data_IF_567772936387
#
_entry.id   IF_567772936387
#
_cell.length_a   1.000
_cell.length_b   1.000
_cell.length_c   1.000
_cell.angle_alpha   90.00
_cell.angle_beta   90.00
_cell.angle_gamma   90.00
#
_symmetry.space_group_name_H-M   'P 1'
#
loop_
_entity.id
_entity.type
_entity.pdbx_description
1 polymer ?
#
# COMPACT_ATOMS: atom_id res chain seq x y z
N UNK A 1 15.27 -27.86 -24.80
CA UNK A 1 16.13 -28.03 -25.81
C UNK A 1 17.08 -29.16 -25.37
N UNK A 2 17.56 -29.29 -24.14
CA UNK A 2 18.67 -30.41 -23.81
C UNK A 2 17.69 -31.85 -23.28
N UNK A 3 16.55 -31.57 -23.29
CA UNK A 3 15.55 -33.02 -23.50
C UNK A 3 14.91 -33.48 -25.34
N UNK A 4 15.01 -32.54 -26.37
CA UNK A 4 15.32 -32.93 -27.45
C UNK A 4 16.24 -33.35 -27.74
N UNK A 5 17.10 -33.34 -27.72
CA UNK A 5 18.97 -33.65 -27.74
C UNK A 5 18.75 -34.80 -27.17
N UNK A 6 18.51 -35.14 -26.05
CA UNK A 6 19.06 -36.23 -25.44
C UNK A 6 18.12 -37.54 -25.87
N UNK A 7 16.47 -37.22 -26.34
CA UNK A 7 15.49 -37.73 -26.81
C UNK A 7 15.92 -38.66 -27.91
N UNK A 8 16.42 -37.53 -29.19
CA UNK A 8 17.13 -37.80 -30.36
C UNK A 8 18.49 -38.96 -30.21
N UNK A 9 19.25 -39.15 -29.41
CA UNK A 9 20.59 -40.04 -29.15
C UNK A 9 20.32 -40.68 -28.21
N UNK A 10 19.18 -40.63 -27.33
CA UNK A 10 19.64 -41.83 -26.11
C UNK A 10 18.49 -42.87 -26.24
N UNK A 11 17.54 -42.38 -26.63
CA UNK A 11 16.39 -43.32 -26.89
C UNK A 11 16.72 -44.54 -28.63
N UNK A 12 17.08 -43.76 -29.16
CA UNK A 12 17.44 -44.58 -30.36
C UNK A 12 19.03 -45.86 -30.10
N UNK A 13 19.73 -45.27 -29.26
CA UNK A 13 21.02 -45.76 -28.61
C UNK A 13 20.71 -47.19 -27.46
N UNK A 14 19.55 -46.55 -26.62
CA UNK A 14 18.98 -47.74 -26.26
C UNK A 14 17.71 -48.23 -26.55
N UNK A 15 17.23 -48.01 -27.56
CA UNK A 15 16.26 -49.12 -28.18
C UNK A 15 17.13 -50.11 -28.72
N UNK A 16 18.38 -49.85 -29.31
CA UNK A 16 19.29 -50.69 -30.08
C UNK A 16 19.72 -51.60 -29.10
N UNK A 17 19.78 -51.40 -27.78
CA UNK A 17 20.67 -52.72 -26.68
C UNK A 17 19.98 -52.94 -26.40
N UNK A 18 18.28 -52.97 -26.15
CA UNK A 18 17.59 -53.16 -25.29
C UNK A 18 16.53 -54.34 -25.93
N UNK A 19 15.92 -53.69 -26.87
CA UNK A 19 14.84 -53.88 -28.02
C UNK A 19 15.17 -55.23 -29.15
N UNK A 20 15.24 -55.91 -28.75
CA UNK A 20 15.71 -57.41 -30.15
C UNK A 20 14.72 -58.33 -29.91
N UNK A 21 12.98 -57.48 -30.73
CA UNK A 21 12.04 -58.56 -30.42
C UNK A 21 12.33 -59.18 -31.83
N UNK A 22 11.62 -60.73 -31.62
CA UNK A 22 11.82 -62.01 -32.30
C UNK A 22 10.62 -61.50 -33.77
N UNK A 23 11.25 -61.19 -34.43
CA UNK A 23 10.51 -60.97 -35.84
C UNK A 23 9.85 -61.81 -36.55
N UNK A 24 8.47 -62.13 -35.85
CA UNK A 24 7.43 -62.79 -36.51
C UNK A 24 6.99 -62.43 -37.91
N UNK A 25 7.62 -62.37 -39.10
CA UNK A 25 7.35 -62.14 -40.25
C UNK A 25 5.61 -62.55 -41.01
N UNK A 26 4.94 -62.67 -40.07
CA UNK A 26 3.05 -63.03 -40.71
C UNK A 26 2.75 -61.83 -41.96
N UNK A 27 3.31 -62.22 -42.90
CA UNK A 27 2.50 -61.55 -44.18
C UNK A 27 1.12 -61.00 -44.51
N UNK A 28 0.33 -61.36 -43.72
CA UNK A 28 -0.87 -60.39 -43.83
C UNK A 28 -0.80 -59.43 -42.04
N UNK A 29 -0.67 -58.30 -42.57
CA UNK A 29 -0.50 -57.22 -42.03
C UNK A 29 -1.76 -57.07 -40.98
N UNK A 30 -2.48 -57.90 -40.43
CA UNK A 30 -4.03 -57.79 -39.97
C UNK A 30 -3.66 -58.26 -38.56
N UNK A 31 -2.46 -58.62 -37.74
CA UNK A 31 -2.63 -59.09 -36.44
C UNK A 31 -1.96 -57.47 -35.33
N UNK A 32 -1.74 -56.39 -35.86
CA UNK A 32 -1.19 -55.66 -34.61
C UNK A 32 -2.26 -54.85 -34.65
N UNK A 33 -3.67 -54.47 -35.02
CA UNK A 33 -4.93 -53.45 -35.52
C UNK A 33 -5.74 -53.96 -35.21
N UNK A 34 -5.83 -55.54 -34.03
CA UNK A 34 -6.90 -56.14 -33.72
C UNK A 34 -7.20 -55.84 -32.17
N UNK A 35 -6.79 -55.17 -31.48
CA UNK A 35 -6.87 -54.94 -30.23
C UNK A 35 -8.42 -54.11 -29.77
N UNK A 36 -9.06 -54.25 -28.85
CA UNK A 36 -10.57 -53.63 -28.31
C UNK A 36 -10.47 -51.77 -28.85
N UNK A 37 -9.27 -51.94 -28.35
CA UNK A 37 -8.87 -50.25 -28.26
C UNK A 37 -8.57 -49.42 -29.63
N UNK A 38 -7.88 -50.55 -30.51
CA UNK A 38 -8.04 -49.96 -32.56
C UNK A 38 -9.63 -50.20 -32.89
N UNK A 39 -10.37 -50.97 -32.12
CA UNK A 39 -11.33 -51.52 -32.63
C UNK A 39 -13.01 -50.15 -32.84
N UNK A 40 -12.53 -49.30 -31.16
CA UNK A 40 -13.12 -48.86 -30.51
C UNK A 40 -13.00 -47.25 -31.83
N UNK A 41 -11.50 -46.84 -31.64
CA UNK A 41 -10.65 -46.15 -32.34
C UNK A 41 -11.40 -45.60 -33.82
N UNK A 42 -11.58 -47.15 -34.24
CA UNK A 42 -11.76 -47.21 -35.69
C UNK A 42 -13.09 -46.36 -35.87
N UNK A 43 -14.13 -47.40 -35.20
CA UNK A 43 -15.60 -47.16 -35.09
C UNK A 43 -15.82 -45.32 -34.79
N UNK A 44 -15.15 -44.54 -33.91
CA UNK A 44 -15.41 -42.99 -33.79
C UNK A 44 -14.84 -42.59 -35.09
N UNK A 45 -13.34 -43.26 -35.29
CA UNK A 45 -13.20 -42.05 -36.86
C UNK A 45 -13.77 -42.37 -37.96
N UNK A 46 -14.51 -43.41 -38.00
CA UNK A 46 -15.39 -43.68 -39.63
C UNK A 46 -16.70 -42.90 -39.15
N UNK A 47 -16.93 -42.86 -37.62
CA UNK A 47 -18.24 -42.10 -37.58
C UNK A 47 -18.14 -40.89 -37.62
N UNK A 48 -17.14 -40.27 -37.16
CA UNK A 48 -16.72 -38.68 -37.29
C UNK A 48 -16.07 -38.56 -38.82
N UNK A 49 -15.48 -39.15 -39.23
CA UNK A 49 -15.46 -38.73 -41.00
C UNK A 49 -16.95 -39.09 -41.87
N UNK A 50 -17.74 -40.13 -41.36
CA UNK A 50 -18.83 -40.06 -42.30
C UNK A 50 -20.04 -38.92 -41.90
N UNK A 51 -19.44 -38.25 -40.80
CA UNK A 51 -20.76 -37.06 -40.18
C UNK A 51 -19.24 -35.49 -40.55
N UNK A 52 -18.64 -35.74 -41.20
CA UNK A 52 -17.85 -34.04 -40.86
C UNK A 52 -18.19 -32.96 -40.97
N UNK A 53 -19.24 -33.14 -41.49
CA UNK A 53 -20.28 -31.92 -41.04
C UNK A 53 -20.97 -31.80 -39.65
N UNK A 54 -21.70 -32.34 -39.49
CA UNK A 54 -21.97 -32.77 -37.82
C UNK A 54 -21.08 -32.38 -36.91
N UNK A 55 -19.67 -33.20 -36.89
CA UNK A 55 -19.17 -33.07 -36.14
C UNK A 55 -17.80 -31.61 -36.01
N UNK A 56 -17.99 -31.37 -37.29
CA UNK A 56 -17.12 -29.83 -37.00
C UNK A 56 -18.12 -28.56 -36.42
N UNK A 57 -19.55 -28.82 -36.68
CA UNK A 57 -20.49 -28.41 -36.25
C UNK A 57 -20.73 -28.08 -34.66
N UNK A 58 -20.47 -29.60 -34.25
CA UNK A 58 -20.42 -30.01 -32.98
C UNK A 58 -19.31 -29.17 -32.01
N UNK A 59 -17.94 -29.88 -33.10
CA UNK A 59 -16.45 -29.23 -32.40
C UNK A 59 -16.71 -27.15 -32.08
N UNK A 60 -17.44 -26.58 -33.25
CA UNK A 60 -17.07 -25.18 -33.11
C UNK A 60 -18.55 -24.79 -32.10
N UNK A 61 -19.63 -25.74 -31.57
CA UNK A 61 -20.57 -25.29 -30.93
C UNK A 61 -19.89 -25.69 -29.36
N UNK A 62 -19.14 -26.77 -29.15
CA UNK A 62 -18.46 -27.07 -27.76
C UNK A 62 -17.38 -26.18 -27.75
N UNK A 63 -16.69 -25.43 -28.51
CA UNK A 63 -15.95 -23.75 -28.50
C UNK A 63 -16.70 -23.14 -27.72
N UNK A 64 -17.45 -22.59 -28.70
CA UNK A 64 -18.83 -21.52 -28.18
C UNK A 64 -19.22 -21.98 -27.00
N UNK A 65 -19.70 -22.95 -26.32
CA UNK A 65 -19.83 -22.92 -24.75
C UNK A 65 -18.79 -22.94 -23.61
N UNK A 66 -17.67 -23.89 -24.22
CA UNK A 66 -16.65 -23.71 -23.33
C UNK A 66 -16.80 -22.03 -23.47
N UNK A 67 -16.31 -20.64 -24.28
CA UNK A 67 -15.92 -19.57 -24.01
C UNK A 67 -17.44 -18.89 -23.19
N UNK A 68 -18.52 -18.95 -23.49
CA UNK A 68 -19.89 -19.16 -22.66
C UNK A 68 -19.41 -19.22 -21.73
N UNK A 69 -19.05 -20.52 -21.06
CA UNK A 69 -18.99 -20.74 -19.37
C UNK A 69 -17.57 -20.24 -18.68
N UNK A 70 -16.22 -20.00 -19.66
CA UNK A 70 -15.58 -19.13 -19.40
C UNK A 70 -16.15 -18.01 -18.71
N UNK A 71 -17.23 -17.31 -18.78
CA UNK A 71 -17.39 -15.53 -18.45
C UNK A 71 -18.29 -16.66 -16.61
N UNK A 72 -18.32 -17.47 -16.15
CA UNK A 72 -18.63 -17.85 -14.61
C UNK A 72 -17.16 -18.25 -14.20
N UNK A 73 -15.89 -18.19 -14.52
CA UNK A 73 -14.66 -18.49 -13.73
C UNK A 73 -14.56 -17.60 -13.03
N UNK A 74 -14.20 -17.46 -11.86
CA UNK A 74 -13.70 -16.91 -10.86
C UNK A 74 -12.60 -16.19 -10.90
N UNK A 75 -11.93 -15.06 -11.21
CA UNK A 75 -10.69 -14.52 -11.86
C UNK A 75 -10.45 -13.74 -10.68
N UNK A 76 -9.02 -14.47 -10.21
CA UNK A 76 -7.99 -13.63 -9.03
C UNK A 76 -7.04 -13.77 -9.89
N UNK A 77 -6.43 -12.19 -9.92
CA UNK A 77 -4.70 -12.08 -10.05
C UNK A 77 -3.83 -12.62 -9.23
N UNK A 78 -4.20 -12.63 -8.09
CA UNK A 78 -2.79 -13.62 -7.47
C UNK A 78 -3.50 -14.62 -6.15
N UNK A 79 -3.65 -15.88 -5.79
CA UNK A 79 -3.79 -16.58 -4.86
C UNK A 79 -2.83 -15.91 -3.74
N UNK A 80 -3.23 -16.19 -2.24
CA UNK A 80 -3.24 -15.75 -1.25
C UNK A 80 -2.20 -17.35 -1.18
N UNK A 81 -1.05 -16.68 -0.13
CA UNK A 81 0.28 -17.81 0.50
C UNK A 81 -0.56 -18.73 1.45
N UNK A 82 -0.35 -19.74 1.60
CA UNK A 82 -0.46 -20.80 2.63
C UNK A 82 0.51 -20.54 3.36
N UNK A 83 0.57 -19.70 4.72
CA UNK A 83 1.39 -19.53 5.80
C UNK A 83 0.35 -19.48 6.81
N UNK A 84 0.59 -20.34 8.28
CA UNK A 84 0.16 -20.36 9.87
C UNK A 84 0.48 -18.67 10.35
N UNK A 85 1.16 -17.81 9.54
CA UNK A 85 1.40 -16.56 10.11
C UNK A 85 0.67 -15.59 8.72
N UNK A 86 0.30 -14.65 9.80
CA UNK A 86 -0.48 -13.27 9.36
C UNK A 86 0.26 -11.94 10.00
N UNK A 87 -0.04 -11.22 9.77
CA UNK A 87 0.04 -9.46 10.30
C UNK A 87 -1.03 -8.27 10.30
N UNK A 88 -1.17 -7.82 11.42
CA UNK A 88 -2.11 -6.65 11.55
C UNK A 88 -1.56 -5.54 11.86
N UNK A 89 -2.01 -4.71 10.83
CA UNK A 89 -1.56 -3.05 10.85
C UNK A 89 -3.36 -2.83 12.06
N UNK A 90 -2.48 -2.04 12.87
CA UNK A 90 -3.06 -0.56 14.28
C UNK A 90 -2.51 0.50 13.50
N UNK A 91 -3.40 1.29 13.70
CA UNK A 91 -3.20 3.11 13.24
C UNK A 91 -4.02 3.58 13.63
N UNK A 92 -4.10 4.56 14.92
CA UNK A 92 -4.61 5.96 15.02
C UNK A 92 -4.81 6.78 14.12
N UNK A 93 -5.43 7.96 14.40
CA UNK A 93 -5.40 9.16 13.89
C UNK A 93 -4.24 9.94 14.25
N UNK A 94 -3.19 10.64 13.20
CA UNK A 94 -2.14 11.36 13.41
C UNK A 94 -2.43 12.11 14.71
N UNK A 95 -0.96 12.91 15.80
CA UNK A 95 -1.05 13.03 16.72
C UNK A 95 -1.65 12.58 17.91
N UNK A 96 -1.67 11.34 17.83
CA UNK A 96 -1.91 10.48 18.92
C UNK A 96 -0.67 9.65 19.43
N UNK A 97 -0.22 9.20 20.95
CA UNK A 97 1.18 9.08 21.64
C UNK A 97 1.61 7.41 21.68
N UNK A 98 2.62 7.56 20.78
CA UNK A 98 3.23 5.95 21.05
C UNK A 98 2.73 5.24 22.11
N UNK A 99 2.59 5.90 23.17
CA UNK A 99 2.12 5.28 24.93
C UNK A 99 0.35 4.49 24.77
N UNK A 100 -0.13 4.85 23.95
CA UNK A 100 -1.19 5.24 23.56
C UNK A 100 -1.24 3.60 22.25
N UNK A 101 -0.81 3.47 21.68
CA UNK A 101 -0.80 2.55 20.66
C UNK A 101 0.20 1.11 21.64
N UNK A 102 1.02 1.56 22.34
CA UNK A 102 1.49 0.58 22.96
C UNK A 102 0.95 -0.54 23.78
N UNK A 103 0.09 0.28 24.68
CA UNK A 103 -1.44 -0.27 25.55
C UNK A 103 -2.76 -1.09 24.83
N UNK A 104 -2.97 -0.34 23.83
CA UNK A 104 -3.81 -0.88 22.35
C UNK A 104 -3.16 -2.15 22.46
N UNK A 105 -2.03 -1.97 21.68
CA UNK A 105 -1.53 -3.37 21.18
C UNK A 105 -1.19 -4.34 22.30
N UNK A 106 -0.87 -4.17 23.63
CA UNK A 106 -0.65 -5.01 24.29
C UNK A 106 -2.05 -5.57 24.95
N UNK A 107 -3.06 -5.35 25.26
CA UNK A 107 -4.48 -5.66 25.66
C UNK A 107 -5.12 -6.77 24.18
N UNK A 108 -4.93 -6.03 23.09
CA UNK A 108 -4.69 -7.03 21.95
C UNK A 108 -4.18 -8.36 21.25
N UNK A 109 -2.39 -8.05 22.44
CA UNK A 109 -1.91 -9.43 22.30
C UNK A 109 -2.67 -10.12 23.30
N UNK A 110 -2.73 -10.02 24.73
CA UNK A 110 -3.46 -10.83 25.31
C UNK A 110 -4.79 -10.90 25.58
N UNK A 111 -5.54 -10.58 24.24
CA UNK A 111 -6.62 -11.58 24.11
C UNK A 111 -5.92 -12.57 23.31
N UNK A 112 -5.54 -12.06 22.13
CA UNK A 112 -5.37 -12.87 21.06
C UNK A 112 -4.42 -14.53 21.69
N UNK A 113 -3.59 -14.27 23.07
CA UNK A 113 -2.74 -15.23 23.71
C UNK A 113 -3.97 -16.20 24.35
N UNK A 114 -5.58 -15.75 24.64
CA UNK A 114 -6.32 -16.47 25.17
C UNK A 114 -6.98 -17.79 24.24
N UNK A 115 -6.36 -17.71 22.93
CA UNK A 115 -6.93 -18.74 22.20
C UNK A 115 -5.77 -19.76 21.81
N UNK A 116 -6.64 -20.98 21.42
CA UNK A 116 -5.62 -22.01 21.33
C UNK A 116 -5.43 -22.18 19.75
N UNK A 117 -5.92 -21.66 18.94
CA UNK A 117 -5.44 -21.62 17.83
C UNK A 117 -4.21 -20.84 17.23
N UNK A 118 -3.71 -19.52 18.27
CA UNK A 118 -2.45 -18.66 17.71
C UNK A 118 -1.72 -19.39 19.07
N UNK A 119 -0.48 -19.07 18.75
CA UNK A 119 0.80 -19.89 19.14
C UNK A 119 1.89 -18.83 19.67
N UNK A 120 2.09 -18.13 18.90
CA UNK A 120 2.74 -16.58 19.09
C UNK A 120 1.97 -15.23 18.46
N UNK A 121 2.74 -14.32 19.52
CA UNK A 121 2.24 -12.41 18.90
C UNK A 121 3.71 -11.81 18.90
N UNK A 122 4.01 -11.31 18.08
CA UNK A 122 5.18 -10.36 18.65
C UNK A 122 4.77 -9.13 17.82
N UNK A 123 4.74 -7.95 18.80
CA UNK A 123 4.69 -6.54 18.72
C UNK A 123 5.75 -5.65 18.31
N UNK A 124 5.03 -4.77 17.08
CA UNK A 124 6.33 -3.67 16.77
C UNK A 124 5.25 -2.22 16.86
N UNK A 125 5.99 -1.30 17.80
CA UNK A 125 5.74 -0.33 17.84
C UNK A 125 6.24 1.03 17.11
N UNK A 126 5.52 1.81 15.93
CA UNK A 126 6.15 3.43 15.88
C UNK A 126 6.59 2.71 13.59
N UNK A 127 6.44 1.37 13.74
CA UNK A 127 7.05 0.99 12.27
C UNK A 127 6.72 -0.68 12.00
N UNK A 128 7.21 -0.83 10.68
CA UNK A 128 6.79 -1.93 10.39
C UNK A 128 8.63 -2.94 10.78
N UNK A 129 8.11 -4.23 10.95
CA UNK A 129 9.33 -4.67 11.82
C UNK A 129 10.19 -5.21 10.53
N UNK A 130 11.49 -4.95 10.64
CA UNK A 130 12.39 -5.03 9.78
C UNK A 130 13.01 -6.39 8.91
N UNK A 131 12.84 -6.67 7.90
CA UNK A 131 13.88 -7.91 7.28
C UNK A 131 13.05 -9.11 7.61
N UNK A 132 11.48 -9.05 7.59
CA UNK A 132 11.97 -10.60 8.19
C UNK A 132 10.20 -11.23 6.61
N UNK A 133 9.91 -10.38 6.23
CA UNK A 133 8.53 -11.09 5.10
C UNK A 133 8.87 -10.16 3.54
N UNK A 134 9.51 -10.98 2.62
CA UNK A 134 9.50 -10.25 1.08
C UNK A 134 8.86 -9.26 0.66
N UNK A 135 7.69 -10.13 0.76
CA UNK A 135 6.48 -9.35 -0.21
C UNK A 135 5.04 -9.27 0.93
N UNK A 136 5.20 -7.72 1.06
CA UNK A 136 4.69 -7.09 1.83
C UNK A 136 5.06 -5.76 1.63
N UNK A 137 3.61 -4.97 1.49
CA UNK A 137 4.07 -3.66 2.07
C UNK A 137 4.39 -3.08 3.38
N UNK A 138 5.32 -2.38 3.35
CA UNK A 138 6.11 -1.65 4.23
C UNK A 138 5.23 -0.39 4.87
N UNK A 139 4.57 0.21 6.42
CA UNK A 139 3.95 1.31 6.72
C UNK A 139 5.16 2.41 6.85
N UNK A 140 4.92 3.64 6.50
CA UNK A 140 5.45 4.59 6.79
C UNK A 140 5.77 4.60 8.73
N UNK A 141 6.69 5.29 9.12
CA UNK A 141 6.84 4.90 10.97
C UNK A 141 6.15 6.17 11.36
N UNK A 142 5.26 5.85 12.08
CA UNK A 142 4.80 7.13 13.30
C UNK A 142 4.33 6.65 14.41
N UNK A 143 4.65 7.48 15.05
CA UNK A 143 3.91 7.34 16.63
C UNK A 143 2.49 6.83 16.69
N UNK A 144 1.57 7.02 15.90
CA UNK A 144 0.39 6.74 15.83
C UNK A 144 0.01 4.68 15.29
N UNK A 145 1.40 4.40 14.55
CA UNK A 145 1.22 2.96 14.26
C UNK A 145 1.68 2.02 15.04
N UNK A 146 1.03 0.91 14.77
CA UNK A 146 1.41 -0.32 15.59
C UNK A 146 0.89 -1.80 14.51
N UNK A 147 1.90 -2.45 14.72
CA UNK A 147 1.75 -4.01 14.22
C UNK A 147 1.75 -4.94 14.93
N UNK A 148 1.16 -6.37 14.67
CA UNK A 148 1.11 -7.34 15.34
C UNK A 148 1.83 -8.33 14.25
N UNK A 149 2.63 -8.98 14.29
CA UNK A 149 2.58 -10.86 13.79
C UNK A 149 2.23 -11.65 14.66
N UNK A 150 1.20 -12.58 13.73
CA UNK A 150 0.15 -13.59 14.39
C UNK A 150 0.61 -14.91 14.01
N UNK A 151 1.19 -15.61 14.71
CA UNK A 151 1.16 -17.44 14.56
C UNK A 151 0.09 -17.82 14.73
N UNK A 152 -0.32 -18.68 13.84
CA UNK A 152 -1.37 -19.94 13.90
C UNK A 152 -0.49 -21.39 14.24
N UNK A 153 -1.37 -22.12 14.88
CA UNK A 153 -1.23 -23.51 14.90
C UNK A 153 -0.94 -24.23 13.30
N UNK A 154 -1.94 -23.82 12.31
CA UNK A 154 -1.77 -24.28 11.33
C UNK A 154 -2.74 -23.04 10.36
N UNK A 155 -1.97 -23.00 9.05
CA UNK A 155 -3.07 -22.50 7.45
C UNK A 155 -4.38 -22.61 7.61
N UNK A 156 -4.72 -23.88 7.91
CA UNK A 156 -6.26 -23.82 7.88
C UNK A 156 -7.15 -23.02 9.09
N UNK A 157 -6.58 -23.21 10.61
CA UNK A 157 -7.01 -22.63 11.96
C UNK A 157 -6.49 -21.30 11.45
N UNK A 158 -6.12 -20.26 10.28
CA UNK A 158 -5.66 -18.95 10.43
C UNK A 158 -7.07 -18.76 9.62
N UNK A 159 -7.02 -19.32 8.40
CA UNK A 159 -8.43 -18.94 7.35
C UNK A 159 -9.93 -19.18 8.23
N UNK A 160 -10.29 -19.72 8.98
CA UNK A 160 -11.48 -20.31 9.87
C UNK A 160 -11.38 -19.13 11.08
N UNK A 161 -10.64 -18.35 11.55
CA UNK A 161 -10.64 -17.63 12.78
C UNK A 161 -10.36 -16.18 12.17
N UNK A 162 -9.69 -16.11 11.38
CA UNK A 162 -9.59 -14.46 10.89
C UNK A 162 -10.73 -13.75 10.38
N UNK A 163 -11.36 -13.86 10.39
CA UNK A 163 -12.84 -12.97 9.92
C UNK A 163 -13.47 -12.55 11.35
N UNK A 164 -14.00 -13.83 11.99
CA UNK A 164 -13.80 -13.38 13.73
C UNK A 164 -13.27 -12.48 14.79
N UNK A 165 -11.49 -12.51 14.85
CA UNK A 165 -10.47 -11.81 14.72
C UNK A 165 -11.09 -10.26 14.32
N UNK A 166 -11.39 -10.31 12.89
CA UNK A 166 -11.44 -8.93 12.31
C UNK A 166 -12.22 -8.20 12.86
N UNK A 167 -13.56 -8.68 13.14
CA UNK A 167 -14.71 -8.88 13.31
C UNK A 167 -14.80 -7.73 14.61
N UNK A 168 -14.30 -8.80 15.72
CA UNK A 168 -13.89 -8.57 17.03
C UNK A 168 -13.27 -7.16 17.19
N UNK A 169 -12.17 -6.70 16.57
CA UNK A 169 -11.39 -5.64 16.68
C UNK A 169 -11.67 -4.81 16.23
N UNK A 170 -12.03 -4.57 14.74
CA UNK A 170 -13.32 -3.76 14.23
C UNK A 170 -14.05 -3.60 15.47
N UNK A 171 -14.87 -3.86 16.23
CA UNK A 171 -16.00 -3.48 17.35
C UNK A 171 -15.22 -2.77 18.54
N UNK A 172 -14.20 -3.38 18.91
CA UNK A 172 -13.50 -3.07 20.08
C UNK A 172 -12.74 -1.93 19.98
N UNK A 173 -12.01 -1.44 18.84
CA UNK A 173 -11.05 -0.67 18.60
C UNK A 173 -11.95 0.46 17.28
N UNK A 174 -12.87 0.59 17.72
CA UNK A 174 -13.45 1.93 16.63
C UNK A 174 -13.06 2.91 16.12
N UNK A 175 -12.59 3.39 16.97
CA UNK A 175 -11.46 4.76 16.46
C UNK A 175 -9.69 4.57 15.68
N UNK A 176 -9.73 3.35 16.16
CA UNK A 176 -8.27 2.57 15.34
C UNK A 176 -8.67 2.28 13.89
N UNK A 177 -7.91 2.40 13.15
CA UNK A 177 -7.55 1.38 11.69
C UNK A 177 -7.31 0.15 12.33
N UNK A 178 -7.79 -1.34 12.10
CA UNK A 178 -7.57 -2.53 12.87
C UNK A 178 -7.78 -3.68 11.42
N UNK A 179 -6.35 -3.75 10.54
CA UNK A 179 -6.48 -4.64 9.39
C UNK A 179 -6.12 -6.12 9.49
N UNK A 180 -6.56 -7.09 9.68
CA UNK A 180 -5.59 -8.23 9.57
C UNK A 180 -5.39 -8.94 7.96
N UNK A 181 -4.31 -9.03 7.42
CA UNK A 181 -3.53 -9.24 6.34
C UNK A 181 -2.39 -10.20 6.30
N UNK A 182 -3.16 -10.96 5.52
CA UNK A 182 -2.44 -12.35 4.65
C UNK A 182 -1.35 -12.23 4.08
N UNK A 183 -0.05 -13.15 4.06
CA UNK A 183 0.69 -12.68 3.26
C UNK A 183 0.23 -12.91 1.74
N UNK A 184 0.53 -12.20 0.87
CA UNK A 184 0.15 -12.23 -0.57
C UNK A 184 1.30 -11.64 -1.64
N UNK A 185 1.74 -12.49 -3.50
CA UNK A 185 2.49 -11.91 -3.65
C UNK A 185 2.03 -10.37 -4.47
N UNK A 186 0.93 -9.98 -4.42
CA UNK A 186 0.66 -8.39 -4.38
C UNK A 186 1.29 -8.00 -3.34
N UNK A 187 2.40 -6.77 -3.81
CA UNK A 187 2.79 -5.73 -2.75
C UNK A 187 1.73 -4.42 -2.73
N UNK A 188 0.45 -4.53 -3.31
CA UNK A 188 -0.37 -3.07 -2.86
C UNK A 188 -0.92 -3.31 -1.64
N UNK A 189 -1.03 -2.13 -1.23
CA UNK A 189 -1.36 -2.00 0.62
C UNK A 189 -2.96 -2.26 0.31
N UNK A 190 -3.75 -2.22 -0.71
CA UNK A 190 -5.12 -2.64 -0.98
C UNK A 190 -5.81 -3.06 -2.44
N UNK A 191 -6.52 -4.41 -2.51
CA UNK A 191 -7.00 -4.94 -3.34
C UNK A 191 -7.46 -3.91 -4.42
N UNK A 192 -8.27 -3.29 -3.96
CA UNK A 192 -9.44 -1.87 -4.59
C UNK A 192 -8.71 -0.96 -4.16
N UNK A 193 -8.39 -0.03 -4.76
CA UNK A 193 -8.44 1.57 -5.18
C UNK A 193 -8.63 2.46 -6.27
N UNK A 194 -9.75 3.57 -5.76
CA UNK A 194 -10.48 4.54 -6.72
C UNK A 194 -9.19 5.94 -6.18
N UNK A 195 -8.49 5.82 -7.28
CA UNK A 195 -7.60 7.21 -6.95
C UNK A 195 -8.34 8.27 -8.02
N UNK A 196 -8.61 9.15 -7.48
CA UNK A 196 -8.56 10.73 -7.71
C UNK A 196 -7.43 11.51 -7.76
N UNK A 197 -7.07 12.39 -8.92
CA UNK A 197 -6.11 13.42 -8.96
C UNK A 197 -6.60 14.65 -9.29
N UNK A 198 -6.00 15.72 -8.87
CA UNK A 198 -6.48 16.99 -8.96
C UNK A 198 -5.61 17.96 -7.64
N UNK A 199 -6.03 19.18 -8.58
CA UNK A 199 -5.28 20.59 -7.67
C UNK A 199 -5.43 20.64 -6.68
N UNK A 200 -7.19 20.82 -6.29
CA UNK A 200 -7.43 21.54 -5.45
C UNK A 200 -7.94 20.21 -3.82
N UNK A 201 -6.92 20.41 -2.87
CA UNK A 201 -7.59 19.82 -1.49
C UNK A 201 -8.86 19.18 -1.24
N UNK A 202 -9.91 20.54 -1.27
CA UNK A 202 -10.98 20.54 -0.82
C UNK A 202 -11.97 19.77 -1.83
N UNK A 203 -11.77 19.66 -3.33
CA UNK A 203 -12.38 18.95 -4.37
C UNK A 203 -12.22 17.71 -4.12
N UNK A 204 -10.86 17.11 -3.82
CA UNK A 204 -10.80 15.86 -3.54
C UNK A 204 -11.33 14.58 -2.56
N UNK A 205 -11.42 15.60 -1.68
CA UNK A 205 -11.90 15.27 -0.49
C UNK A 205 -13.56 15.23 -0.35
N UNK A 206 -14.26 15.86 -1.47
CA UNK A 206 -15.80 15.55 -1.69
C UNK A 206 -15.81 14.62 -2.54
N UNK A 207 -14.99 14.68 -3.54
CA UNK A 207 -14.96 13.21 -4.78
C UNK A 207 -14.60 11.84 -3.48
N UNK A 208 -13.75 12.04 -2.77
CA UNK A 208 -13.47 10.96 -1.99
C UNK A 208 -14.33 10.36 -0.86
N UNK A 209 -14.66 11.53 -0.47
CA UNK A 209 -16.41 10.91 0.32
C UNK A 209 -17.60 10.35 -0.31
N UNK A 210 -17.69 11.24 -1.65
CA UNK A 210 -18.92 10.65 -2.84
C UNK A 210 -18.08 9.11 -3.09
N UNK A 211 -17.25 8.99 -3.28
CA UNK A 211 -16.93 7.62 -3.20
C UNK A 211 -17.01 6.58 -2.68
N UNK A 212 -16.15 7.31 -1.28
CA UNK A 212 -16.74 6.80 0.19
C UNK A 212 -18.17 5.85 0.20
N UNK A 213 -19.17 7.03 0.19
CA UNK A 213 -20.27 6.73 0.66
C UNK A 213 -21.03 5.92 -0.70
N UNK A 214 -20.16 5.88 -2.07
CA UNK A 214 -21.09 4.70 -2.92
C UNK A 214 -19.97 3.54 -2.50
N UNK A 215 -19.15 3.10 -1.91
CA UNK A 215 -18.55 2.15 -1.68
C UNK A 215 -19.26 1.58 -0.36
N UNK A 216 -19.68 2.11 1.02
CA UNK A 216 -20.45 1.98 2.27
C UNK A 216 -21.58 1.62 1.98
N UNK A 217 -22.54 1.75 0.80
CA UNK A 217 -24.04 1.10 0.33
C UNK A 217 -23.49 0.01 -0.37
N UNK A 218 -22.24 -0.61 -0.76
CA UNK A 218 -22.16 -1.56 -1.57
C UNK A 218 -21.62 -2.75 -0.95
N UNK A 219 -23.14 -4.17 -1.04
CA UNK A 219 -22.44 -5.43 0.39
C UNK A 219 -21.10 -6.11 -0.29
N UNK A 220 -20.49 -5.88 -1.25
CA UNK A 220 -19.43 -6.63 -1.63
C UNK A 220 -18.14 -6.60 -1.27
N UNK A 221 -18.01 -4.72 -0.76
CA UNK A 221 -16.92 -4.71 -0.15
C UNK A 221 -17.18 -4.40 1.06
N UNK A 222 -15.73 -4.51 1.93
CA UNK A 222 -16.00 -4.27 3.41
C UNK A 222 -14.22 -3.06 3.52
N UNK A 223 -14.46 -2.34 5.07
CA UNK A 223 -13.03 -2.06 5.49
C UNK A 223 -12.73 -0.97 4.37
N UNK A 224 -13.32 0.13 3.92
CA UNK A 224 -13.54 1.32 3.45
C UNK A 224 -12.58 2.54 4.17
N UNK A 225 -11.82 2.89 3.48
CA UNK A 225 -10.94 3.90 4.09
C UNK A 225 -10.67 5.00 2.93
N UNK A 226 -9.60 5.99 3.10
CA UNK A 226 -9.15 6.58 2.36
C UNK A 226 -7.22 7.00 3.06
N UNK A 227 -6.84 7.13 2.25
CA UNK A 227 -5.09 7.15 2.27
C UNK A 227 -4.76 8.53 2.49
N UNK A 228 -5.67 9.54 2.42
CA UNK A 228 -5.65 10.54 3.07
C UNK A 228 -6.15 10.66 4.53
N UNK A 229 -5.48 11.08 5.56
CA UNK A 229 -5.90 10.81 6.53
C UNK A 229 -6.29 11.83 7.77
N UNK A 230 -7.11 11.63 8.86
CA UNK A 230 -8.57 12.98 8.97
C UNK A 230 -7.50 13.87 9.65
N UNK A 231 -8.23 15.17 9.35
CA UNK A 231 -7.40 16.68 9.87
C UNK A 231 -6.63 16.27 11.17
N UNK A 232 -6.29 17.42 11.20
CA UNK A 232 -5.15 17.21 12.76
C UNK A 232 -4.73 18.64 13.72
N UNK A 233 -5.04 18.73 14.71
CA UNK A 233 -5.16 20.02 15.19
C UNK A 233 -3.52 20.46 15.20
N UNK A 234 -3.33 21.56 14.62
CA UNK A 234 -1.96 22.09 14.46
C UNK A 234 -2.37 23.43 15.28
N UNK A 235 -1.47 23.67 16.01
CA UNK A 235 -1.08 25.01 16.86
C UNK A 235 -0.29 26.33 15.80
N UNK A 236 -0.82 27.02 15.23
CA UNK A 236 -0.61 28.55 13.99
C UNK A 236 -0.47 29.61 14.99
N UNK A 237 0.74 29.93 14.75
CA UNK A 237 1.01 31.58 15.04
C UNK A 237 0.70 32.86 14.24
N UNK A 238 -0.07 32.87 13.99
CA UNK A 238 -0.07 34.69 13.08
C UNK A 238 1.17 35.50 13.54
N UNK A 239 2.55 35.43 12.94
CA UNK A 239 3.65 36.48 13.20
C UNK A 239 2.85 37.90 12.87
N UNK A 240 3.15 38.61 13.65
CA UNK A 240 3.16 40.27 13.37
C UNK A 240 4.61 40.47 13.03
N UNK A 241 4.91 40.74 11.73
CA UNK A 241 6.11 41.28 11.60
C UNK A 241 6.49 42.82 12.01
N UNK A 242 5.35 43.88 11.86
CA UNK A 242 5.74 44.94 12.52
C UNK A 242 5.95 44.86 14.38
N UNK A 243 5.19 44.34 14.53
CA UNK A 243 5.51 44.16 16.17
C UNK A 243 6.78 43.45 16.46
N UNK A 244 7.15 42.60 15.54
CA UNK A 244 8.46 41.79 16.37
C UNK A 244 9.45 42.99 15.40
N UNK A 245 9.55 43.19 14.55
CA UNK A 245 10.51 44.62 13.53
C UNK A 245 10.90 45.61 14.88
N UNK A 246 9.95 46.02 15.61
CA UNK A 246 9.82 47.45 16.39
C UNK A 246 10.77 46.73 17.88
N UNK A 247 10.69 45.50 18.06
CA UNK A 247 11.76 45.01 19.08
C UNK A 247 12.65 44.63 18.62
N UNK A 248 13.37 44.49 17.45
CA UNK A 248 14.35 43.80 16.77
C UNK A 248 14.56 42.53 16.32
N UNK A 249 13.22 41.69 16.54
CA UNK A 249 12.96 40.06 16.82
C UNK A 249 12.85 39.96 14.77
N UNK A 250 13.79 38.88 14.59
CA UNK A 250 13.51 38.32 13.13
C UNK A 250 12.55 36.80 13.21
N UNK A 251 11.94 36.56 12.30
CA UNK A 251 11.13 35.54 12.10
C UNK A 251 12.47 34.09 12.53
N UNK A 252 13.01 34.01 12.71
CA UNK A 252 14.02 32.98 12.62
C UNK A 252 14.31 33.33 14.08
N UNK A 253 14.32 34.33 14.69
CA UNK A 253 14.27 34.32 16.35
C UNK A 253 13.17 33.50 16.88
N UNK A 254 12.00 33.89 16.31
CA UNK A 254 10.70 33.48 16.52
C UNK A 254 11.00 31.87 16.39
N UNK A 255 11.53 30.80 15.29
CA UNK A 255 11.28 30.14 14.86
C UNK A 255 11.95 28.97 16.09
N UNK A 256 13.47 29.88 16.33
CA UNK A 256 14.44 28.84 17.51
C UNK A 256 13.84 28.96 18.83
N UNK A 257 12.92 30.06 19.08
CA UNK A 257 12.78 30.23 20.72
C UNK A 257 11.18 29.20 20.20
N UNK A 258 10.66 29.20 19.66
CA UNK A 258 9.59 27.96 19.54
C UNK A 258 10.37 26.42 19.65
N UNK A 259 11.28 26.48 19.01
CA UNK A 259 11.87 25.10 18.73
C UNK A 259 12.23 24.27 20.07
N UNK A 260 12.88 25.87 20.93
CA UNK A 260 13.65 25.22 22.13
C UNK A 260 12.57 25.14 23.06
N UNK A 261 11.19 25.73 22.98
CA UNK A 261 10.47 25.38 24.01
C UNK A 261 9.31 24.17 23.95
N UNK A 262 9.52 23.73 22.42
CA UNK A 262 8.81 22.57 22.31
C UNK A 262 9.59 21.44 22.14
N UNK A 263 9.76 20.88 20.62
CA UNK A 263 10.86 19.58 20.43
C UNK A 263 12.04 19.43 20.89
N UNK A 264 12.85 20.79 21.15
CA UNK A 264 13.76 21.10 21.33
C UNK A 264 15.05 21.44 20.12
N UNK A 265 16.15 22.34 20.32
CA UNK A 265 17.25 22.47 19.15
C UNK A 265 18.09 20.92 19.07
N UNK A 266 18.21 20.53 18.32
CA UNK A 266 19.58 19.54 18.53
C UNK A 266 21.00 20.39 18.11
N UNK A 267 21.63 19.98 19.33
CA UNK A 267 22.88 20.89 19.24
C UNK A 267 24.44 20.14 19.63
N UNK A 268 23.88 18.97 19.10
CA UNK A 268 25.44 18.07 19.12
C UNK A 268 24.90 16.36 19.02
N UNK A 269 25.71 15.56 19.35
CA UNK A 269 25.99 14.76 19.39
C UNK A 269 26.65 13.56 20.61
N UNK A 270 26.91 12.99 21.18
CA UNK A 270 27.13 11.83 22.44
C UNK A 270 27.15 10.55 22.09
N UNK A 271 28.58 9.87 21.81
CA UNK A 271 28.75 8.98 21.42
C UNK A 271 28.61 7.93 23.04
N UNK A 272 27.58 6.82 23.14
CA UNK A 272 27.60 5.83 24.15
C UNK A 272 28.21 4.33 23.36
N UNK A 273 29.51 3.92 23.33
CA UNK A 273 30.33 3.15 22.71
C UNK A 273 29.95 3.75 20.84
N UNK A 274 29.08 2.83 20.27
CA UNK A 274 28.62 2.69 19.04
C UNK A 274 27.06 3.25 18.87
N UNK A 275 26.31 3.53 20.24
CA UNK A 275 24.85 4.47 19.77
C UNK A 275 25.47 5.95 20.03
N UNK A 276 24.66 6.65 18.90
CA UNK A 276 24.78 7.94 18.92
C UNK A 276 23.23 8.50 19.10
N UNK A 277 23.42 9.42 20.64
CA UNK A 277 22.83 9.76 21.28
C UNK A 277 22.71 11.21 21.16
N UNK A 278 21.78 11.81 20.80
CA UNK A 278 21.79 13.20 20.25
C UNK A 278 21.64 14.04 21.52
N UNK A 279 21.96 15.37 21.48
CA UNK A 279 21.74 16.48 22.68
C UNK A 279 20.74 17.87 22.60
N UNK A 280 19.86 17.67 23.09
CA UNK A 280 18.50 18.80 23.18
C UNK A 280 19.05 19.65 23.56
N UNK A 281 18.98 21.11 23.12
CA UNK A 281 18.55 21.95 23.85
C UNK A 281 17.32 22.71 24.25
N UNK A 282 16.63 22.34 25.11
CA UNK A 282 14.95 22.74 25.63
C UNK A 282 15.15 24.17 26.51
N UNK A 283 13.92 24.88 26.04
CA UNK A 283 13.78 25.76 27.18
C UNK A 283 12.83 25.51 28.08
N UNK A 284 12.70 25.78 29.49
CA UNK A 284 11.85 24.70 30.46
C UNK A 284 11.45 25.89 31.29
N UNK A 285 10.19 25.78 32.21
CA UNK A 285 9.79 26.81 32.96
C UNK A 285 10.74 27.00 33.96
N UNK A 286 10.44 27.84 35.32
CA UNK A 286 11.19 27.81 36.21
C UNK A 286 11.22 26.74 37.02
N UNK A 287 10.59 25.91 37.19
CA UNK A 287 10.11 24.60 37.77
C UNK A 287 10.96 23.36 36.86
N UNK A 288 11.36 23.33 35.71
CA UNK A 288 11.93 22.62 35.13
C UNK A 288 10.59 21.77 33.84
N UNK A 289 9.95 22.52 34.09
CA UNK A 289 8.76 21.67 33.30
C UNK A 289 8.87 22.02 31.95
N UNK A 290 7.98 21.51 31.07
CA UNK A 290 8.09 21.99 29.72
C UNK A 290 6.87 23.14 29.32
N UNK A 291 7.24 23.99 28.47
CA UNK A 291 6.70 25.19 28.26
C UNK A 291 4.51 24.72 27.73
N UNK A 292 3.66 24.80 28.31
CA UNK A 292 2.04 24.21 27.80
C UNK A 292 1.95 25.31 27.30
N UNK A 293 1.97 26.41 27.81
CA UNK A 293 1.21 28.26 27.45
C UNK A 293 1.90 28.76 26.09
N UNK A 294 2.33 28.25 25.01
CA UNK A 294 3.15 29.16 23.64
C UNK A 294 2.65 30.58 24.13
N UNK A 295 1.82 31.39 24.45
CA UNK A 295 1.78 32.76 24.46
C UNK A 295 2.62 33.36 25.48
N UNK A 296 3.01 32.33 26.32
CA UNK A 296 3.86 33.46 27.21
C UNK A 296 5.41 32.66 26.78
N UNK A 297 5.51 31.88 26.30
CA UNK A 297 6.95 31.42 25.70
C UNK A 297 7.52 33.02 25.09
N UNK A 298 9.12 32.69 25.80
CA UNK A 298 9.62 33.91 25.78
C UNK A 298 10.46 33.92 24.29
N UNK A 299 10.77 34.79 23.99
CA UNK A 299 11.57 35.11 22.34
C UNK A 299 12.74 35.94 22.57
N UNK A 300 13.89 35.09 22.12
CA UNK A 300 14.85 35.80 22.41
C UNK A 300 15.22 35.85 21.12
N UNK A 301 16.03 37.23 21.26
CA UNK A 301 17.20 37.54 19.56
C UNK A 301 18.31 37.14 19.70
N UNK A 302 18.63 36.48 18.84
CA UNK A 302 19.98 35.97 18.31
C UNK A 302 20.92 36.97 18.61
N UNK A 303 20.46 38.23 17.82
CA UNK A 303 21.44 39.57 17.81
C UNK A 303 21.15 40.68 18.97
N UNK A 304 21.92 41.43 19.78
CA UNK A 304 21.61 42.20 20.23
C UNK A 304 20.71 43.04 19.25
N UNK A 305 19.99 43.25 19.96
CA UNK A 305 18.95 44.62 19.44
C UNK A 305 18.96 45.86 19.84
N UNK A 306 19.59 46.80 19.34
CA UNK A 306 19.62 48.31 19.37
C UNK A 306 18.39 48.87 19.44
N UNK A 307 17.40 48.22 19.26
CA UNK A 307 16.00 48.96 19.14
C UNK A 307 15.79 49.51 20.68
N UNK A 308 15.74 48.60 21.38
CA UNK A 308 15.40 48.99 23.21
C UNK A 308 15.73 49.93 23.62
N UNK A 309 17.59 50.24 22.97
CA UNK A 309 18.27 51.92 23.54
C UNK A 309 18.12 52.94 23.09
N UNK A 310 17.17 52.38 22.05
CA UNK A 310 16.35 54.05 20.73
C UNK A 310 15.39 54.25 21.84
N UNK A 311 14.76 53.45 22.64
CA UNK A 311 13.19 54.22 22.83
C UNK A 311 13.60 55.55 24.10
N UNK A 312 13.25 56.73 23.85
CA UNK A 312 12.90 57.89 24.19
C UNK A 312 13.40 57.98 25.73
N UNK A 313 12.75 56.98 26.84
CA UNK A 313 13.12 56.87 28.17
C UNK A 313 14.49 56.05 27.81
N UNK A 314 15.19 55.54 27.59
CA UNK A 314 16.45 54.64 27.66
C UNK A 314 17.62 55.74 27.29
N UNK A 315 16.99 56.61 25.77
CA UNK A 315 18.08 57.94 25.55
C UNK A 315 17.86 58.77 26.56
N UNK A 316 16.87 59.20 27.21
CA UNK A 316 17.14 60.13 28.49
C UNK A 316 17.95 59.61 29.85
N UNK A 317 17.71 58.20 29.63
CA UNK A 317 18.74 57.71 30.89
C UNK A 317 19.83 57.62 30.44
N UNK A 318 20.36 57.24 29.05
CA UNK A 318 21.63 57.17 28.47
C UNK A 318 22.48 58.58 28.55
N UNK A 319 21.56 59.85 28.23
CA UNK A 319 21.78 60.96 28.38
C UNK A 319 22.31 61.83 29.43
N UNK A 320 22.04 61.28 30.61
CA UNK A 320 21.73 61.54 32.42
C UNK A 320 22.31 60.72 32.92
N UNK A 321 23.22 59.47 32.47
CA UNK A 321 24.62 58.85 32.47
C UNK A 321 23.82 58.05 33.75
N UNK A 322 22.44 57.57 34.05
CA UNK A 322 21.90 57.29 34.79
C UNK A 322 21.59 55.40 34.42
N UNK A 323 21.76 55.64 33.35
CA UNK A 323 21.69 53.87 32.80
C UNK A 323 22.62 53.20 33.75
N UNK A 324 22.08 51.95 34.29
CA UNK A 324 22.79 51.36 34.60
C UNK A 324 23.61 49.89 33.64
N UNK A 325 24.84 49.54 33.96
CA UNK A 325 25.03 48.43 32.78
C UNK A 325 24.67 46.84 33.21
N UNK A 326 23.83 46.48 34.09
CA UNK A 326 22.57 45.59 34.18
C UNK A 326 21.42 46.04 33.33
N UNK A 327 21.11 46.97 33.11
CA UNK A 327 19.31 47.95 32.45
C UNK A 327 20.23 48.02 30.93
N UNK A 328 21.56 47.73 30.81
CA UNK A 328 21.63 48.40 29.14
C UNK A 328 21.38 47.13 28.62
N UNK A 329 22.48 45.78 29.42
CA UNK A 329 22.08 44.37 29.30
C UNK A 329 21.08 43.78 28.89
N UNK A 330 19.77 44.05 30.28
CA UNK A 330 18.76 43.23 29.43
C UNK A 330 17.61 44.21 28.60
N UNK A 331 18.10 45.66 28.18
CA UNK A 331 17.56 46.05 26.92
C UNK A 331 18.14 45.44 25.69
N UNK A 332 18.95 44.85 25.51
CA UNK A 332 19.83 44.22 24.46
C UNK A 332 19.56 42.62 24.27
N UNK A 333 19.53 42.15 25.51
CA UNK A 333 19.35 40.66 25.62
C UNK A 333 17.82 40.28 26.34
N UNK A 334 16.82 41.09 26.73
CA UNK A 334 15.71 41.24 27.04
C UNK A 334 15.29 40.11 26.15
N UNK A 335 14.48 38.95 26.81
CA UNK A 335 12.85 37.95 25.82
C UNK A 335 11.64 38.99 26.09
N UNK A 336 11.00 38.39 25.03
CA UNK A 336 9.56 39.16 24.38
C UNK A 336 8.64 38.06 24.62
N UNK A 337 7.84 37.63 25.39
CA UNK A 337 6.35 36.79 25.65
C UNK A 337 5.71 36.94 23.95
N UNK A 338 5.65 35.57 23.64
CA UNK A 338 5.31 35.65 22.06
C UNK A 338 4.18 36.03 21.49
N UNK A 339 3.12 36.43 22.57
CA UNK A 339 1.78 37.03 22.50
C UNK A 339 2.19 38.81 22.13
N UNK A 340 2.79 38.87 22.43
CA UNK A 340 3.47 40.65 22.20
C UNK A 340 4.06 40.63 20.53
N UNK A 341 3.95 39.56 20.00
CA UNK A 341 4.73 39.74 18.77
C UNK A 341 3.62 38.59 17.54
N UNK A 342 2.80 37.77 18.35
CA UNK A 342 1.73 37.17 17.10
C UNK A 342 0.39 38.08 17.74
N UNK A 343 -0.08 38.02 16.41
CA UNK A 343 -1.92 38.31 16.91
C UNK A 343 -2.69 37.68 16.86
N UNK A 344 -2.38 36.53 16.75
CA UNK A 344 -3.00 34.90 17.81
C UNK A 344 -2.00 33.71 17.48
N UNK A 345 -2.65 33.14 18.50
CA UNK A 345 -2.21 31.55 18.19
C UNK A 345 -3.19 30.80 18.42
N UNK A 346 -3.59 29.81 16.82
CA UNK A 346 -5.30 29.56 17.05
C UNK A 346 -4.84 27.94 16.64
N UNK A 347 -5.84 26.88 16.91
CA UNK A 347 -5.61 25.82 16.59
C UNK A 347 -6.56 25.81 15.49
N UNK A 348 -5.17 25.21 14.30
CA UNK A 348 -6.13 24.99 13.00
C UNK A 348 -6.08 23.69 12.46
N UNK A 349 -7.04 22.71 11.50
CA UNK A 349 -7.06 21.73 11.36
C UNK A 349 -6.25 21.85 9.91
N UNK A 350 -5.36 20.56 9.79
CA UNK A 350 -4.88 20.76 8.60
C UNK A 350 -4.09 19.15 8.14
N UNK A 351 -4.76 18.77 6.86
CA UNK A 351 -4.28 17.64 6.34
C UNK A 351 -2.41 17.28 6.90
N UNK A 352 -2.22 15.93 7.78
CA UNK A 352 -1.22 15.74 8.37
C UNK A 352 -0.38 15.49 7.04
N UNK A 353 -0.43 14.87 6.30
CA UNK A 353 -0.17 14.16 5.11
C UNK A 353 -1.14 14.47 4.11
N UNK A 354 0.18 14.99 2.99
CA UNK A 354 -0.95 14.74 1.26
C UNK A 354 -0.19 14.34 0.29
N UNK A 355 -1.02 13.37 -0.01
CA UNK A 355 -0.33 11.94 -1.03
C UNK A 355 -0.25 12.68 -2.63
N UNK A 356 0.70 12.67 -2.88
CA UNK A 356 1.15 12.80 -4.69
C UNK A 356 1.40 12.13 -5.34
N UNK A 357 0.79 11.61 -6.36
CA UNK A 357 0.73 10.70 -7.40
C UNK A 357 1.51 11.57 -8.70
N UNK A 358 2.74 11.43 -9.09
CA UNK A 358 3.63 11.60 -10.09
C UNK A 358 3.63 13.23 -10.24
N UNK A 359 3.68 14.17 -8.95
CA UNK A 359 3.73 15.39 -8.71
C UNK A 359 2.36 15.97 -8.52
N UNK A 360 1.30 15.54 -8.91
CA UNK A 360 -0.18 16.07 -8.69
C UNK A 360 -0.69 15.50 -7.48
N UNK A 361 -1.62 16.61 -6.71
CA UNK A 361 -2.65 15.87 -5.15
C UNK A 361 -3.40 14.58 -6.12
N UNK A 362 -3.03 13.81 -4.87
CA UNK A 362 -4.21 12.55 -5.18
C UNK A 362 -4.93 12.06 -4.15
N UNK A 363 -6.20 11.47 -3.67
CA UNK A 363 -6.44 10.88 -3.19
C UNK A 363 -6.94 9.68 -3.49
N UNK A 364 -7.03 8.75 -2.73
CA UNK A 364 -7.63 7.27 -3.02
C UNK A 364 -8.18 6.87 -1.64
N UNK A 365 -9.47 6.09 -2.46
CA UNK A 365 -10.34 5.76 -1.45
C UNK A 365 -10.04 3.77 -1.83
N UNK A 366 -9.80 3.44 -0.76
CA UNK A 366 -9.47 1.85 -0.35
C UNK A 366 -10.50 0.99 0.29
N UNK A 367 -10.91 -0.03 -0.37
CA UNK A 367 -11.50 -0.96 0.50
C UNK A 367 -10.37 -2.21 0.20
N UNK A 368 -11.36 -3.50 0.67
CA UNK A 368 -11.09 -5.21 0.59
C UNK A 368 -12.70 -5.35 0.39
N UNK A 369 -12.49 -6.77 -0.65
CA UNK A 369 -13.29 -7.42 -0.75
C UNK A 369 -14.03 -8.45 0.29
N UNK A 370 -15.75 -8.41 0.52
CA UNK A 370 -16.00 -9.06 1.40
C UNK A 370 -15.52 -10.57 1.44
N UNK A 371 -15.14 -11.06 2.93
CA UNK A 371 -14.49 -12.43 2.89
C UNK A 371 -15.81 -13.38 2.20
N UNK A 372 -14.86 -14.28 1.21
CA UNK A 372 -15.60 -14.98 -0.02
C UNK A 372 -15.86 -14.70 -1.27
N UNK A 373 -15.67 -13.40 -1.79
CA UNK A 373 -16.01 -12.92 -2.61
C UNK A 373 -14.67 -12.43 -3.67
N UNK A 374 -14.53 -12.40 -4.50
CA UNK A 374 -13.23 -12.31 -5.47
C UNK A 374 -13.09 -11.13 -5.81
N UNK A 375 -12.02 -10.20 -5.93
CA UNK A 375 -11.26 -8.67 -5.50
C UNK A 375 -12.16 -8.09 -6.60
N UNK A 376 -11.89 -9.14 -8.40
CA UNK A 376 -12.44 -8.19 -9.04
C UNK A 376 -13.87 -7.77 -9.22
N UNK A 377 -14.86 -9.07 -8.79
CA UNK A 377 -16.37 -8.69 -8.76
C UNK A 377 -16.33 -8.03 -7.91
N UNK A 378 -16.02 -7.97 -6.77
CA UNK A 378 -16.61 -6.40 -6.08
C UNK A 378 -15.71 -5.27 -6.07
N UNK A 379 -14.90 -5.21 -6.83
CA UNK A 379 -14.77 -4.00 -7.78
C UNK A 379 -15.62 -3.57 -8.58
N UNK A 380 -16.23 -4.35 -9.14
CA UNK A 380 -16.83 -4.07 -10.79
C UNK A 380 -18.36 -3.85 -9.93
N UNK A 381 -18.60 -4.49 -9.08
CA UNK A 381 -20.00 -3.70 -8.22
C UNK A 381 -19.88 -2.51 -8.07
N UNK A 382 -18.79 -1.71 -7.54
CA UNK A 382 -18.68 -0.60 -7.57
C UNK A 382 -17.81 0.93 -8.53
N UNK A 383 -17.26 -0.03 -9.46
CA UNK A 383 -17.15 0.64 -10.81
C UNK A 383 -17.91 0.69 -11.12
N UNK A 384 -18.81 1.00 -11.67
CA UNK A 384 -20.21 1.45 -12.46
C UNK A 384 -20.57 2.98 -12.03
N UNK A 385 -20.80 3.19 -10.92
CA UNK A 385 -21.27 4.03 -10.09
C UNK A 385 -20.45 4.82 -9.56
N UNK A 386 -18.75 4.34 -9.68
CA UNK A 386 -17.70 5.60 -9.35
C UNK A 386 -17.61 6.17 -10.66
N UNK A 387 -17.32 5.14 -11.73
CA UNK A 387 -16.94 5.83 -13.01
C UNK A 387 -18.03 6.82 -13.23
N UNK A 388 -19.73 6.96 -13.00
CA UNK A 388 -20.44 7.92 -13.07
C UNK A 388 -20.63 9.33 -12.22
N UNK A 389 -19.51 9.25 -11.43
CA UNK A 389 -19.06 10.56 -11.18
C UNK A 389 -18.72 11.53 -11.66
N UNK A 390 -19.69 12.24 -11.24
CA UNK A 390 -18.76 14.22 -12.35
C UNK A 390 -17.62 14.18 -11.72
N UNK A 391 -17.11 14.60 -12.71
CA UNK A 391 -15.35 15.30 -12.21
C UNK A 391 -15.49 16.60 -12.92
N UNK A 392 -14.96 17.24 -11.82
CA UNK A 392 -14.44 18.82 -12.31
C UNK A 392 -13.13 18.85 -13.16
N UNK A 393 -13.05 20.05 -14.38
CA UNK A 393 -12.15 19.95 -15.45
C UNK A 393 -10.63 20.04 -14.02
N UNK A 394 -9.79 19.49 -14.99
CA UNK A 394 -8.75 18.71 -13.72
C UNK A 394 -8.18 17.88 -13.32
N UNK A 395 -9.32 17.13 -13.30
CA UNK A 395 -9.63 15.82 -12.03
C UNK A 395 -9.70 14.69 -12.97
N UNK A 396 -9.41 13.75 -12.10
CA UNK A 396 -9.23 12.53 -13.16
C UNK A 396 -9.47 10.96 -12.17
N UNK A 397 -10.01 10.41 -12.43
CA UNK A 397 -9.91 8.68 -11.65
C UNK A 397 -9.07 8.18 -12.15
N UNK A 398 -8.53 7.06 -11.70
CA UNK A 398 -7.74 6.05 -11.97
C UNK A 398 -7.81 4.92 -11.01
N UNK A 399 -7.88 3.90 -11.41
CA UNK A 399 -8.10 2.57 -10.87
C UNK A 399 -6.55 2.34 -10.38
N UNK A 400 -6.72 1.92 -9.00
CA UNK A 400 -4.89 1.21 -8.57
C UNK A 400 -5.38 0.17 -8.04
N UNK A 401 -4.63 -0.57 -7.00
CA UNK A 401 -4.72 -1.80 -6.61
C UNK A 401 -4.31 -2.92 -7.75
N UNK A 402 -5.26 -4.26 -7.12
CA UNK A 402 -5.05 -5.08 -8.10
C UNK A 402 -5.02 -4.78 -10.09
N UNK A 403 -6.32 -3.82 -10.00
CA UNK A 403 -6.47 -3.82 -11.37
C UNK A 403 -5.71 -3.31 -12.03
N UNK A 404 -4.81 -2.47 -11.27
CA UNK A 404 -3.62 -1.53 -12.39
C UNK A 404 -2.43 -2.75 -12.49
N UNK A 405 -2.36 -3.53 -11.44
CA UNK A 405 -1.21 -4.34 -11.53
C UNK A 405 -1.37 -5.59 -12.88
N UNK A 406 -2.90 -5.94 -12.66
CA UNK A 406 -3.19 -6.88 -13.85
C UNK A 406 -3.44 -6.26 -14.91
N UNK A 407 -3.52 -5.16 -15.43
CA UNK A 407 -3.58 -4.12 -16.53
C UNK A 407 -2.33 -4.00 -17.36
N UNK A 408 -1.05 -3.78 -15.69
CA UNK A 408 0.02 -3.69 -16.57
C UNK A 408 0.55 -4.98 -17.28
N UNK A 409 0.55 -6.02 -16.53
CA UNK A 409 0.85 -7.37 -16.60
C UNK A 409 0.39 -8.24 -17.84
N UNK A 410 -0.76 -7.80 -18.25
CA UNK A 410 -1.48 -8.14 -18.88
C UNK A 410 -0.95 -7.33 -20.75
N UNK A 411 -0.82 -5.93 -20.75
CA UNK A 411 0.30 -5.00 -21.09
C UNK A 411 1.07 -5.64 -21.63
N UNK A 412 2.05 -6.01 -20.84
CA UNK A 412 3.27 -7.12 -21.43
C UNK A 412 3.09 -8.18 -22.37
N UNK A 413 2.46 -9.28 -21.55
CA UNK A 413 2.03 -10.07 -21.86
C UNK A 413 1.57 -10.31 -23.53
N UNK A 414 0.61 -8.91 -23.91
CA UNK A 414 0.13 -8.56 -25.22
C UNK A 414 0.74 -8.17 -26.25
N UNK A 415 1.69 -7.51 -25.77
CA UNK A 415 3.04 -6.68 -26.55
C UNK A 415 3.94 -8.05 -27.23
N UNK A 416 4.60 -8.89 -26.29
CA UNK A 416 5.14 -9.99 -26.58
C UNK A 416 4.32 -11.25 -27.58
N UNK A 417 3.13 -11.13 -27.52
CA UNK A 417 2.46 -12.48 -27.71
C UNK A 417 2.18 -12.83 -29.30
N UNK A 418 1.94 -11.61 -29.96
CA UNK A 418 1.79 -11.82 -31.29
C UNK A 418 3.00 -12.43 -32.03
N UNK A 419 4.11 -12.19 -31.60
CA UNK A 419 5.41 -12.24 -31.90
C UNK A 419 5.71 -13.34 -31.77
N UNK A 420 5.61 -14.03 -30.73
CA UNK A 420 5.67 -15.75 -30.95
C UNK A 420 4.54 -16.35 -31.53
N UNK A 421 3.20 -16.01 -31.86
CA UNK A 421 2.76 -16.51 -32.32
C UNK A 421 2.97 -16.92 -34.20
N UNK A 422 3.80 -15.44 -34.78
CA UNK A 422 4.18 -15.58 -36.04
C UNK A 422 5.15 -15.92 -35.83
N UNK A 423 6.31 -16.18 -34.96
CA UNK A 423 8.04 -17.28 -35.42
C UNK A 423 7.04 -18.95 -34.73
N UNK A 424 5.86 -19.02 -34.26
CA UNK A 424 5.47 -20.29 -34.49
C UNK A 424 4.69 -20.97 -35.52
N UNK A 425 3.77 -19.88 -36.41
CA UNK A 425 3.12 -20.24 -37.35
C UNK A 425 4.27 -20.23 -38.63
N UNK A 426 5.11 -19.49 -38.34
CA UNK A 426 6.90 -19.12 -39.54
C UNK A 426 7.65 -20.93 -39.65
N UNK A 427 7.63 -21.77 -38.19
CA UNK A 427 8.48 -22.62 -37.93
C UNK A 427 7.08 -23.76 -38.54
N UNK A 428 5.85 -23.90 -38.09
CA UNK A 428 5.06 -24.76 -38.34
C UNK A 428 5.06 -24.71 -40.17
N UNK A 429 4.54 -23.66 -40.65
CA UNK A 429 5.20 -23.51 -42.61
C UNK A 429 6.52 -24.19 -42.83
N UNK A 430 7.44 -23.93 -41.93
CA UNK A 430 8.91 -24.00 -42.35
C UNK A 430 9.39 -26.25 -42.41
N UNK A 431 8.22 -26.43 -41.65
CA UNK A 431 8.12 -27.69 -40.86
C UNK A 431 7.58 -28.32 -42.05
N UNK A 432 6.25 -28.07 -42.66
CA UNK A 432 5.11 -28.65 -43.45
C UNK A 432 5.65 -28.48 -44.88
N UNK A 433 6.28 -27.02 -45.04
CA UNK A 433 6.47 -26.55 -46.33
C UNK A 433 5.01 -26.16 -47.09
N UNK A 434 3.77 -25.83 -46.51
CA UNK A 434 2.51 -25.60 -46.56
C UNK A 434 2.38 -24.58 -45.87
N UNK A 435 1.25 -23.75 -46.15
CA UNK A 435 0.17 -22.71 -45.26
C UNK A 435 -1.07 -23.74 -44.88
N UNK A 436 -1.54 -24.40 -45.63
CA UNK A 436 -2.89 -25.20 -45.17
C UNK A 436 -2.97 -25.94 -44.01
N UNK A 437 -1.65 -27.09 -43.75
CA UNK A 437 -1.68 -27.71 -42.52
C UNK A 437 -1.14 -27.13 -41.35
N UNK A 438 -0.49 -26.28 -41.30
CA UNK A 438 -0.58 -25.04 -40.20
C UNK A 438 -1.38 -24.33 -39.73
N UNK A 439 -2.37 -23.78 -40.82
CA UNK A 439 -3.48 -23.58 -40.53
C UNK A 439 -4.85 -24.19 -39.22
N UNK A 440 -4.90 -25.16 -40.15
CA UNK A 440 -5.36 -26.42 -39.37
C UNK A 440 -5.05 -26.70 -38.19
N UNK A 441 -3.88 -26.69 -38.06
CA UNK A 441 -3.27 -26.75 -36.52
C UNK A 441 -3.60 -25.81 -35.79
N UNK A 442 -3.69 -24.64 -36.12
CA UNK A 442 -3.40 -23.20 -35.42
C UNK A 442 -5.70 -23.04 -35.36
N UNK A 443 -6.16 -23.62 -35.66
CA UNK A 443 -7.72 -23.83 -35.52
C UNK A 443 -8.31 -25.22 -34.61
N UNK A 444 -7.14 -25.81 -34.04
CA UNK A 444 -7.20 -26.88 -32.88
C UNK A 444 -6.50 -26.78 -32.14
N UNK A 445 -5.84 -25.30 -31.95
CA UNK A 445 -5.33 -24.84 -30.21
C UNK A 445 -6.32 -24.05 -29.90
#
# INVERSE_FOLDING_TARGET
LLSWVLALLHVPLMANRRLHPAVENNNSGKRVYKGKIYAILRAALRFGLSHRLGFTLTMVALLLLSAYSYRFLRQGFFPDMVYDQLYMEYKLPEGNNSTRVANDLKEIEAYLKTRKEITNVTASIGGTPGRYNLVRSIANPSLAYGELIIDFTSPDELVENIDEIQEYLTRQYPDAYVKLKRYNLMFKKYPIEAQFLGPDPAVLHRLADSARHIMENTPEVCLITTDWEPQVPVLTIEYDQPAARALGLSRSDVSLSLLTATGGIPIGSFYEGIHKNNIYLKCLDGQGKPIEDLGNTQVFSTLPSLNGLLNEENMVKLKAGTLSKEELIESLMGSTPLKQISKGIDVRWEDPVVPRYNGQRSQRVQCSPVPGVETEKARLAVAEKLEQIELPAGYSLQWQGEKNASDQSMKYLFKNFPLAIILMIAILIMLFKDYRKPAIIFCSI
#
